data_IF_993906713594
#
_entry.id   IF_993906713594
#
_cell.length_a   1.000
_cell.length_b   1.000
_cell.length_c   1.000
_cell.angle_alpha   90.00
_cell.angle_beta   90.00
_cell.angle_gamma   90.00
#
_symmetry.space_group_name_H-M   'P 1'
#
loop_
_entity.id
_entity.type
_entity.pdbx_description
1 polymer ?
#
# COMPACT_ATOMS: atom_id res chain seq x y z
N UNK A 1 -7.48 -8.04 -10.91
CA UNK A 1 -7.30 -7.17 -9.91
C UNK A 1 -8.60 -6.69 -9.62
N UNK A 2 -9.13 -6.79 -8.28
CA UNK A 2 -10.10 -6.23 -8.13
C UNK A 2 -9.86 -4.74 -6.69
N UNK A 3 -9.97 -4.03 -7.32
CA UNK A 3 -10.03 -2.75 -6.01
C UNK A 3 -10.63 -2.22 -5.38
N UNK A 4 -11.70 -3.81 -4.64
CA UNK A 4 -12.90 -3.41 -4.27
C UNK A 4 -12.61 -2.66 -2.35
N UNK A 5 -13.15 -1.98 -2.41
CA UNK A 5 -12.84 -1.23 -1.15
C UNK A 5 -12.81 -1.76 0.54
N UNK A 6 -13.79 -2.80 -0.22
CA UNK A 6 -14.27 -4.33 1.21
C UNK A 6 -13.07 -4.77 1.05
N UNK A 7 -12.13 -5.39 0.24
CA UNK A 7 -11.39 -6.42 -0.05
C UNK A 7 -10.10 -5.66 0.84
N UNK A 8 -10.10 -4.19 0.09
CA UNK A 8 -8.64 -3.34 0.59
C UNK A 8 -8.93 -3.21 2.29
N UNK A 9 -9.94 -2.71 2.54
CA UNK A 9 -10.08 -2.63 4.21
C UNK A 9 -9.71 -3.79 4.85
N UNK A 10 -10.02 -5.26 4.51
CA UNK A 10 -9.55 -6.45 5.05
C UNK A 10 -8.06 -6.48 4.83
N UNK A 11 -7.60 -6.09 3.76
CA UNK A 11 -5.92 -6.06 4.11
C UNK A 11 -5.39 -5.18 4.89
N UNK A 12 -6.10 -4.09 5.09
CA UNK A 12 -5.14 -3.20 6.02
C UNK A 12 -5.71 -3.51 7.93
N UNK A 13 -6.79 -4.09 7.75
CA UNK A 13 -6.86 -4.88 8.97
C UNK A 13 -6.20 -6.23 9.13
N UNK A 14 -5.90 -6.90 8.07
CA UNK A 14 -5.04 -8.01 8.70
C UNK A 14 -3.60 -7.50 8.81
N UNK A 15 -2.75 -6.72 8.03
CA UNK A 15 -1.41 -5.89 8.53
C UNK A 15 -1.99 -5.50 9.92
N UNK A 16 -2.74 -4.55 10.04
CA UNK A 16 -2.72 -3.87 11.55
C UNK A 16 -2.95 -5.05 12.60
N UNK A 17 -3.36 -5.90 12.53
CA UNK A 17 -3.51 -7.26 13.11
C UNK A 17 -2.18 -7.75 13.46
N UNK A 18 -1.46 -7.90 12.38
CA UNK A 18 -0.28 -8.61 12.06
C UNK A 18 1.24 -7.82 13.20
N UNK A 19 1.03 -6.28 12.33
CA UNK A 19 1.84 -5.85 13.21
C UNK A 19 1.56 -5.13 14.51
N UNK A 20 -0.07 -5.41 14.84
CA UNK A 20 -0.36 -4.39 16.59
C UNK A 20 0.05 -3.22 16.69
N UNK A 21 -0.83 -2.94 15.09
CA UNK A 21 -0.65 -1.47 14.82
C UNK A 21 -1.89 -0.62 15.17
N UNK A 22 -2.14 0.93 15.21
CA UNK A 22 -2.77 1.76 15.60
C UNK A 22 -3.54 2.73 14.25
N UNK A 23 -2.47 2.88 13.22
CA UNK A 23 -3.04 3.34 12.07
C UNK A 23 -4.08 3.16 10.89
N UNK A 24 -5.06 2.42 11.63
CA UNK A 24 -6.31 1.45 10.50
C UNK A 24 -7.32 2.99 10.36
N UNK A 25 -7.66 4.17 11.16
CA UNK A 25 -8.05 5.67 11.26
C UNK A 25 -7.47 5.76 9.80
N UNK A 26 -6.37 5.99 9.83
CA UNK A 26 -5.26 6.47 8.62
C UNK A 26 -5.27 6.32 7.24
N UNK A 27 -5.50 5.12 7.16
CA UNK A 27 -5.40 4.05 6.08
C UNK A 27 -7.14 4.11 5.63
N UNK A 28 -8.11 3.44 6.44
CA UNK A 28 -9.30 3.56 6.40
C UNK A 28 -10.21 5.30 5.63
N UNK A 29 -9.25 5.75 6.03
CA UNK A 29 -9.90 7.81 5.45
C UNK A 29 -9.93 7.50 3.90
N UNK A 30 -8.76 6.90 3.10
CA UNK A 30 -8.20 7.20 2.06
C UNK A 30 -8.57 6.22 1.42
N UNK A 31 -9.05 4.79 1.49
CA UNK A 31 -9.52 3.54 0.87
C UNK A 31 -10.71 3.72 -0.54
N UNK A 32 -11.24 4.15 -0.27
CA UNK A 32 -12.42 4.63 -2.02
C UNK A 32 -11.64 5.72 -2.83
N UNK A 33 -11.04 6.76 -2.30
CA UNK A 33 -9.91 7.07 -3.04
C UNK A 33 -8.84 6.76 -3.58
N UNK A 34 -8.35 5.85 -3.02
CA UNK A 34 -6.91 4.98 -3.42
C UNK A 34 -7.91 3.90 -4.20
N UNK A 35 -8.52 3.12 -4.21
CA UNK A 35 -9.59 2.65 -4.84
C UNK A 35 -9.76 2.53 -6.22
N UNK A 36 -10.10 3.82 -6.50
CA UNK A 36 -10.53 4.85 -8.25
C UNK A 36 -9.26 5.14 -8.89
N UNK A 37 -8.16 5.71 -7.80
CA UNK A 37 -7.00 5.87 -8.38
C UNK A 37 -6.10 4.83 -8.55
N UNK A 38 -5.80 3.96 -8.10
CA UNK A 38 -5.14 2.44 -8.26
C UNK A 38 -5.89 1.83 -9.77
N UNK A 39 -7.21 1.64 -9.96
CA UNK A 39 -8.29 1.14 -10.80
C UNK A 39 -8.46 1.79 -11.86
N UNK A 40 -8.33 3.20 -11.85
CA UNK A 40 -9.12 3.95 -13.31
C UNK A 40 -8.03 4.83 -13.63
N UNK A 41 -7.28 5.60 -13.00
CA UNK A 41 -6.67 6.40 -13.33
C UNK A 41 -5.16 6.75 -13.40
N UNK A 42 -4.40 5.36 -12.90
CA UNK A 42 -2.90 5.50 -12.63
C UNK A 42 -2.59 4.40 -13.39
N UNK A 43 -1.31 4.90 -13.98
CA UNK A 43 -1.02 3.96 -15.81
C UNK A 43 -0.16 2.90 -15.09
N UNK A 44 -0.06 1.99 -15.49
CA UNK A 44 1.24 1.25 -14.97
C UNK A 44 1.58 -0.45 -16.29
N UNK A 45 2.79 0.66 -17.40
CA UNK A 45 2.59 -0.45 -18.32
C UNK A 45 3.40 -1.70 -17.95
N UNK A 46 3.02 -2.54 -18.54
CA UNK A 46 3.06 -4.39 -18.32
C UNK A 46 3.33 -4.40 -16.90
N UNK A 47 2.69 -3.44 -15.94
CA UNK A 47 2.52 -3.56 -14.32
C UNK A 47 3.44 -3.92 -13.53
N UNK A 48 4.49 -3.41 -14.12
CA UNK A 48 6.00 -3.29 -13.30
C UNK A 48 6.21 -1.86 -12.53
N UNK A 49 6.86 -2.58 -11.18
CA UNK A 49 6.78 -1.08 -10.64
C UNK A 49 8.16 -0.14 -10.44
N UNK A 50 9.16 -0.74 -11.82
CA UNK A 50 9.94 -0.31 -12.23
C UNK A 50 10.03 0.34 -13.81
N UNK A 51 8.73 0.31 -14.08
CA UNK A 51 8.40 1.05 -15.63
C UNK A 51 8.58 2.34 -15.56
N UNK A 52 9.76 3.23 -15.94
CA UNK A 52 9.89 4.56 -16.32
C UNK A 52 8.56 5.22 -16.36
N UNK A 53 7.84 4.87 -17.68
CA UNK A 53 6.38 5.39 -18.07
C UNK A 53 5.38 5.56 -17.39
N UNK A 54 5.45 4.74 -16.27
CA UNK A 54 4.35 4.44 -15.06
C UNK A 54 4.23 5.80 -14.19
N UNK A 55 2.61 5.86 -13.70
CA UNK A 55 2.37 6.89 -13.32
C UNK A 55 3.13 6.83 -11.66
N UNK A 56 3.14 7.90 -11.21
CA UNK A 56 4.16 7.86 -9.52
C UNK A 56 2.95 8.55 -8.94
N UNK A 57 3.16 7.94 -7.74
CA UNK A 57 2.04 7.95 -6.36
C UNK A 57 2.44 8.30 -5.78
N UNK A 58 2.49 9.23 -5.00
CA UNK A 58 3.30 9.84 -4.00
C UNK A 58 2.04 9.76 -2.36
N UNK A 59 2.25 9.22 -1.66
CA UNK A 59 1.71 9.42 0.01
C UNK A 59 2.25 9.88 0.40
N UNK A 60 1.59 11.68 0.56
CA UNK A 60 2.31 12.45 2.26
C UNK A 60 2.03 11.83 3.03
N UNK A 61 0.73 10.96 3.45
CA UNK A 61 0.40 10.70 4.57
C UNK A 61 0.47 9.61 4.69
N UNK A 62 1.75 9.37 5.17
CA UNK A 62 2.83 7.76 5.90
C UNK A 62 2.42 7.34 6.20
N UNK A 63 1.89 7.93 7.47
CA UNK A 63 0.86 7.09 8.03
C UNK A 63 -0.41 5.98 7.28
N UNK A 64 -1.24 6.50 6.42
CA UNK A 64 -1.87 5.72 5.77
C UNK A 64 -1.38 5.07 4.66
N UNK A 65 -0.14 4.29 5.03
CA UNK A 65 0.43 3.46 4.10
C UNK A 65 -0.29 1.92 3.89
N UNK A 66 -0.69 1.77 5.04
CA UNK A 66 -1.58 0.25 4.77
C UNK A 66 -2.37 0.40 3.60
N UNK A 67 -3.04 1.33 3.35
CA UNK A 67 -4.18 1.59 2.11
C UNK A 67 -3.24 1.44 0.80
N UNK A 68 -1.92 1.94 0.96
CA UNK A 68 -1.54 1.85 -0.60
C UNK A 68 -0.96 0.63 -1.18
N UNK A 69 -0.41 -0.06 0.31
CA UNK A 69 -0.13 -1.49 -0.03
C UNK A 69 -0.92 -2.65 -0.18
N UNK A 70 -2.20 -2.34 0.70
CA UNK A 70 -3.57 -2.89 0.02
C UNK A 70 -3.60 -2.94 -1.67
N UNK A 71 -3.73 -1.74 -2.03
CA UNK A 71 -3.60 -1.27 -3.75
C UNK A 71 -2.06 -2.43 -4.23
N UNK A 72 -1.52 -1.83 -3.92
CA UNK A 72 0.20 -2.45 -3.99
C UNK A 72 -0.31 -4.55 -4.29
N UNK A 73 -0.91 -5.19 -3.16
CA UNK A 73 -1.34 -6.24 -3.08
C UNK A 73 -2.33 -6.95 -4.23
N UNK A 74 -3.14 -6.07 -4.87
CA UNK A 74 -4.14 -5.84 -6.24
C UNK A 74 -3.31 -6.24 -7.21
N UNK A 75 -2.27 -5.11 -7.33
CA UNK A 75 -1.62 -5.12 -8.42
C UNK A 75 -0.20 -6.48 -8.53
N UNK A 76 -0.28 -7.20 -7.40
CA UNK A 76 0.56 -7.83 -7.05
C UNK A 76 2.59 -7.82 -6.91
N UNK A 77 2.65 -6.58 -6.92
CA UNK A 77 3.62 -5.90 -6.64
C UNK A 77 4.28 -6.43 -4.99
N UNK A 78 3.24 -6.98 -3.70
CA UNK A 78 3.50 -7.51 -2.85
C UNK A 78 2.68 -8.48 -2.72
N UNK A 79 3.53 -9.77 -1.83
CA UNK A 79 3.14 -10.97 -1.76
C UNK A 79 2.37 -11.20 -0.37
N UNK A 80 1.77 -12.39 -0.48
CA UNK A 80 1.15 -12.27 0.90
C UNK A 80 1.94 -12.67 2.49
N UNK A 81 3.12 -12.82 1.98
CA UNK A 81 4.04 -13.15 2.83
C UNK A 81 4.34 -11.64 3.99
N UNK A 82 4.61 -10.72 2.53
CA UNK A 82 4.63 -9.57 3.75
C UNK A 82 3.77 -8.82 4.19
N UNK A 83 2.73 -8.75 4.52
CA UNK A 83 1.33 -8.37 5.04
C UNK A 83 1.44 -9.05 6.62
N UNK A 84 1.39 -10.91 6.25
CA UNK A 84 1.89 -11.35 7.27
C UNK A 84 3.22 -11.48 8.44
N UNK A 85 4.13 -10.54 8.07
CA UNK A 85 5.18 -9.84 8.73
C UNK A 85 5.22 -8.75 8.81
N UNK A 86 3.91 -7.90 8.13
CA UNK A 86 4.06 -6.50 8.60
C UNK A 86 4.64 -6.16 9.95
N UNK A 87 5.31 -4.74 9.86
CA UNK A 87 6.21 -4.45 11.18
C UNK A 87 6.98 -5.37 11.72
N UNK A 88 6.94 -6.45 11.84
CA UNK A 88 7.67 -7.28 12.45
C UNK A 88 9.20 -6.87 12.38
N UNK A 89 9.95 -7.64 13.06
CA UNK A 89 11.47 -7.56 13.33
C UNK A 89 11.86 -7.79 11.62
N UNK A 90 12.74 -7.65 10.79
CA UNK A 90 13.64 -7.49 9.82
C UNK A 90 12.05 -7.60 8.69
N UNK A 91 11.26 -6.94 8.81
CA UNK A 91 10.35 -6.94 7.39
C UNK A 91 10.57 -5.71 6.92
N UNK A 92 10.37 -5.60 5.64
CA UNK A 92 10.35 -4.82 4.57
C UNK A 92 9.46 -3.70 4.77
N UNK A 93 8.28 -4.29 5.23
CA UNK A 93 7.27 -3.25 5.42
C UNK A 93 6.53 -3.35 6.86
N UNK A 94 7.18 -1.48 6.96
CA UNK A 94 6.89 -0.46 7.97
C UNK A 94 5.90 -0.10 8.02
N UNK A 95 5.40 0.81 9.50
CA UNK A 95 4.44 1.58 10.02
C UNK A 95 4.12 2.83 9.39
N UNK A 96 5.29 3.23 8.30
CA UNK A 96 5.15 4.31 7.43
C UNK A 96 5.58 3.93 5.69
N UNK A 97 5.16 4.83 5.20
CA UNK A 97 5.95 4.91 3.79
C UNK A 97 7.45 4.85 3.78
N UNK A 98 8.45 4.06 2.85
CA UNK A 98 10.00 3.74 3.01
C UNK A 98 9.75 3.46 1.55
N UNK A 99 10.47 4.44 0.65
CA UNK A 99 10.80 4.36 -0.93
C UNK A 99 11.62 3.14 -1.19
N UNK A 100 12.60 2.01 -0.02
CA UNK A 100 13.28 1.56 -0.66
C UNK A 100 12.07 -0.30 -0.90
N UNK A 101 10.83 0.04 -0.64
CA UNK A 101 9.82 -1.02 -1.49
C UNK A 101 9.69 -0.43 -2.92
N UNK A 102 9.29 -1.50 -3.70
CA UNK A 102 8.97 -1.23 -5.18
C UNK A 102 7.48 -0.50 -5.53
N UNK A 103 7.56 0.48 -5.88
CA UNK A 103 5.81 1.28 -6.28
C UNK A 103 6.24 1.96 -4.87
N UNK A 104 6.55 2.42 -4.04
CA UNK A 104 6.78 3.66 -3.31
C UNK A 104 7.53 4.79 -3.41
N UNK A 105 7.11 5.90 -3.86
CA UNK A 105 8.06 6.73 -5.07
C UNK A 105 8.88 7.75 -3.64
N UNK A 106 8.43 7.47 -2.26
CA UNK A 106 8.80 8.63 -1.73
C UNK A 106 8.70 7.83 -0.03
N UNK A 107 9.55 8.25 0.68
CA UNK A 107 9.63 8.02 2.41
C UNK A 107 8.76 9.00 2.89
N UNK A 108 7.90 8.89 3.45
CA UNK A 108 6.89 10.17 4.20
C UNK A 108 6.51 9.62 5.45
N UNK A 109 5.60 10.32 6.41
CA UNK A 109 4.72 10.27 7.63
C UNK A 109 5.54 11.30 9.16
N UNK A 110 6.60 12.26 8.62
CA UNK A 110 6.77 13.72 9.63
C UNK A 110 5.62 14.73 9.62
#
# INVERSE_FOLDING_TARGET
MEFDPKTLRKTVLEMAYAGSTVHIGCAFSIIELLSVLYKSHLRYPNNDPFDKDRDYFILSKGHGVMAQYACMRELGWLCADDFLNYFSDGSDLKGLSDSRIPGIEATSGS
#
